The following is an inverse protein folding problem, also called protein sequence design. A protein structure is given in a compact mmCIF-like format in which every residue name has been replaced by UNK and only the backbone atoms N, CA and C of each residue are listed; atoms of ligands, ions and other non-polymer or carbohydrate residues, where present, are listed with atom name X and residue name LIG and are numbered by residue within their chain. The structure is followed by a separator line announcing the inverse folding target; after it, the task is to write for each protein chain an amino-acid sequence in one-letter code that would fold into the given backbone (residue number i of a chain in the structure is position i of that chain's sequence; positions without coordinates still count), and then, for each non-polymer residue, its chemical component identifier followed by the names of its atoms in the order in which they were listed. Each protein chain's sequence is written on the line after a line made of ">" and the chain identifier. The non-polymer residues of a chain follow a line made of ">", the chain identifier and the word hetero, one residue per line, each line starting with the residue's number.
data_IF_711450941743
#
_entry.id   IF_711450941743
#
_cell.length_a   1.000
_cell.length_b   1.000
_cell.length_c   1.000
_cell.angle_alpha   90.00
_cell.angle_beta   90.00
_cell.angle_gamma   90.00
#
_symmetry.space_group_name_H-M   'P 1'
#
loop_
_entity.id
_entity.type
_entity.pdbx_description
1 polymer ?
#
# COMPACT_ATOMS: atom_id res chain seq x y z
N UNK A 1 20.88 66.16 49.67
CA UNK A 1 20.04 64.90 50.41
C UNK A 1 19.72 64.54 49.13
N UNK A 2 20.34 63.79 48.34
CA UNK A 2 19.95 63.00 47.17
C UNK A 2 19.01 61.81 47.13
N UNK A 3 17.89 62.15 46.62
CA UNK A 3 16.71 61.21 46.18
C UNK A 3 17.11 60.33 45.06
N UNK A 4 17.36 58.99 45.53
CA UNK A 4 17.34 57.83 44.54
C UNK A 4 15.94 57.31 44.80
N UNK A 5 15.57 57.14 43.03
CA UNK A 5 14.76 56.51 42.58
C UNK A 5 14.82 55.19 41.79
N UNK A 6 14.80 54.36 42.50
CA UNK A 6 14.81 53.16 42.20
C UNK A 6 14.09 52.67 40.80
N UNK A 7 14.64 52.62 39.51
CA UNK A 7 13.76 51.79 38.12
C UNK A 7 13.74 50.72 38.35
N UNK A 8 12.19 50.58 38.18
CA UNK A 8 11.88 48.83 38.06
C UNK A 8 11.91 48.36 36.45
N UNK A 9 12.46 47.45 36.49
CA UNK A 9 12.34 46.76 34.59
C UNK A 9 11.10 46.15 34.46
N UNK A 10 10.52 47.20 33.57
CA UNK A 10 9.25 46.35 32.88
C UNK A 10 9.05 44.86 31.87
N UNK A 11 8.90 43.82 32.95
CA UNK A 11 9.08 42.75 32.02
C UNK A 11 8.54 42.55 30.51
N UNK A 12 9.03 42.10 29.46
CA UNK A 12 7.98 42.18 28.16
C UNK A 12 7.31 40.85 28.24
N UNK A 13 5.57 41.02 28.20
CA UNK A 13 4.87 40.42 27.89
C UNK A 13 4.82 39.51 26.80
N UNK A 14 5.71 39.88 25.64
CA UNK A 14 6.05 39.81 24.96
C UNK A 14 6.47 38.41 24.03
N UNK A 15 7.64 38.25 25.28
CA UNK A 15 8.64 37.45 25.01
C UNK A 15 7.92 35.92 25.88
N UNK A 16 7.31 35.97 26.89
CA UNK A 16 6.49 34.90 27.31
C UNK A 16 5.47 34.11 26.51
N UNK A 17 4.56 35.03 25.74
CA UNK A 17 3.79 34.41 24.45
C UNK A 17 4.47 33.53 23.24
N UNK A 18 5.41 34.75 23.10
CA UNK A 18 6.48 33.99 22.11
C UNK A 18 7.00 32.48 22.31
N UNK A 19 7.75 32.19 23.23
CA UNK A 19 7.91 31.32 23.77
C UNK A 19 6.54 30.07 24.31
N UNK A 20 5.75 30.63 24.80
CA UNK A 20 4.65 29.66 25.20
C UNK A 20 4.27 29.02 23.59
N UNK A 21 3.91 29.93 22.44
CA UNK A 21 3.50 29.26 21.17
C UNK A 21 4.58 28.61 20.38
N UNK A 22 5.92 28.68 20.86
CA UNK A 22 7.12 27.70 20.17
C UNK A 22 7.04 26.57 20.92
N UNK A 23 6.58 26.36 22.04
CA UNK A 23 6.38 25.14 22.99
C UNK A 23 5.42 24.18 22.61
N UNK A 24 3.97 25.19 22.38
CA UNK A 24 2.98 24.18 21.90
C UNK A 24 3.27 23.65 20.38
N UNK A 25 3.88 24.71 19.30
CA UNK A 25 4.23 24.34 18.12
C UNK A 25 5.20 22.98 18.19
N UNK A 26 6.19 22.85 19.18
CA UNK A 26 7.51 21.49 19.42
C UNK A 26 6.56 20.55 20.06
N UNK A 27 5.14 20.48 20.63
CA UNK A 27 4.70 19.58 21.54
C UNK A 27 3.45 18.92 20.29
N UNK A 28 3.09 19.09 19.53
CA UNK A 28 2.49 19.09 18.31
C UNK A 28 3.40 18.29 17.00
N UNK A 29 4.28 18.67 16.67
CA UNK A 29 5.10 17.74 15.89
C UNK A 29 5.25 16.32 16.58
N UNK A 30 5.46 16.06 18.21
CA UNK A 30 5.91 15.20 18.46
C UNK A 30 5.02 14.00 18.37
N UNK A 31 3.84 14.24 18.14
CA UNK A 31 3.25 12.90 18.09
C UNK A 31 2.72 12.26 16.94
N UNK A 32 3.49 13.09 15.51
CA UNK A 32 3.62 12.14 14.29
C UNK A 32 4.86 10.90 14.25
N UNK A 33 5.72 11.34 14.92
CA UNK A 33 6.81 10.23 14.65
C UNK A 33 6.73 8.93 15.20
N UNK A 34 6.20 8.97 16.12
CA UNK A 34 5.55 7.87 16.66
C UNK A 34 4.56 6.75 16.49
N UNK A 35 3.87 7.53 15.23
CA UNK A 35 2.23 6.77 14.89
C UNK A 35 2.81 5.51 13.95
N UNK A 36 2.20 4.59 13.84
CA UNK A 36 2.08 3.58 12.54
C UNK A 36 1.81 3.74 11.55
N UNK A 37 2.31 3.82 10.30
CA UNK A 37 2.08 3.99 8.69
C UNK A 37 2.01 3.06 8.16
N UNK A 38 1.69 3.37 6.85
CA UNK A 38 1.79 2.76 5.81
C UNK A 38 2.36 3.05 4.31
N UNK A 39 3.44 2.74 4.00
CA UNK A 39 4.20 2.92 2.22
C UNK A 39 4.08 2.32 1.46
N UNK A 40 3.56 3.05 0.30
CA UNK A 40 3.78 2.77 -0.82
C UNK A 40 4.89 2.31 -1.52
N UNK A 41 5.31 0.79 -1.81
CA UNK A 41 6.24 0.40 -2.28
C UNK A 41 6.60 -0.13 -3.69
N UNK A 42 5.62 0.01 -4.18
CA UNK A 42 5.46 -0.04 -5.67
C UNK A 42 3.81 -0.32 -6.25
N UNK A 43 3.81 0.62 -7.52
CA UNK A 43 2.20 1.00 -8.16
C UNK A 43 1.88 0.37 -9.34
N UNK A 44 3.01 -0.88 -9.95
CA UNK A 44 2.75 -1.07 -11.56
C UNK A 44 2.26 -2.81 -10.73
N UNK A 45 1.13 -3.36 -11.95
CA UNK A 45 0.72 -4.22 -11.99
C UNK A 45 2.16 -5.80 -12.13
N UNK A 46 1.46 -6.29 -11.84
CA UNK A 46 2.51 -7.90 -11.90
C UNK A 46 3.83 -8.13 -12.95
N UNK A 47 3.42 -7.38 -13.52
CA UNK A 47 5.22 -7.26 -14.58
C UNK A 47 5.76 -5.93 -14.56
N UNK A 48 5.40 -5.32 -13.75
CA UNK A 48 6.16 -4.06 -12.71
C UNK A 48 6.00 -2.92 -14.69
N UNK A 49 6.85 -1.76 -14.60
CA UNK A 49 7.19 -0.96 -15.56
C UNK A 49 8.61 -0.58 -15.87
N UNK A 50 9.38 -1.13 -16.84
CA UNK A 50 8.84 -1.36 -18.58
C UNK A 50 8.46 -2.62 -18.04
N UNK A 51 7.43 -3.35 -18.64
CA UNK A 51 6.67 -4.85 -19.07
C UNK A 51 7.63 -5.46 -19.73
N UNK A 52 7.80 -6.89 -19.38
CA UNK A 52 8.66 -7.75 -19.99
C UNK A 52 7.88 -7.75 -21.32
N UNK A 53 8.60 -8.29 -22.85
CA UNK A 53 8.03 -8.00 -23.87
C UNK A 53 7.61 -6.91 -24.85
N UNK A 54 7.18 -5.84 -24.00
CA UNK A 54 6.54 -4.62 -24.69
C UNK A 54 7.47 -3.42 -25.07
N UNK A 55 7.32 -3.61 -26.49
CA UNK A 55 7.86 -2.46 -27.30
C UNK A 55 7.25 -1.28 -27.50
N UNK A 56 6.43 -1.03 -26.78
CA UNK A 56 5.33 0.47 -26.83
C UNK A 56 5.76 1.16 -26.42
N UNK A 57 5.02 2.30 -27.17
CA UNK A 57 5.09 3.87 -26.65
C UNK A 57 5.18 3.82 -24.59
N UNK A 58 4.71 2.78 -23.93
CA UNK A 58 3.92 3.16 -22.54
C UNK A 58 6.06 2.61 -22.11
N UNK A 59 6.25 1.54 -22.41
CA UNK A 59 7.48 1.12 -21.87
C UNK A 59 9.31 1.53 -22.69
N UNK A 60 8.73 2.31 -23.53
CA UNK A 60 9.68 2.55 -24.56
C UNK A 60 10.95 3.37 -23.84
N UNK A 61 10.27 4.28 -23.35
CA UNK A 61 10.81 5.37 -22.62
C UNK A 61 11.54 4.90 -21.41
N UNK A 62 10.58 4.02 -20.67
CA UNK A 62 11.70 3.38 -19.46
C UNK A 62 12.31 2.26 -19.85
N UNK A 63 12.71 1.34 -21.04
CA UNK A 63 13.82 0.65 -22.14
C UNK A 63 15.00 1.74 -22.00
N UNK A 64 14.59 2.84 -22.15
CA UNK A 64 15.96 3.97 -22.95
C UNK A 64 16.62 4.37 -21.80
N UNK A 65 15.81 5.12 -21.02
CA UNK A 65 15.77 5.81 -19.27
C UNK A 65 16.56 4.89 -18.55
N UNK A 66 15.90 3.85 -18.18
CA UNK A 66 16.42 2.80 -16.87
C UNK A 66 15.00 3.08 -16.09
N UNK A 67 14.12 3.97 -15.95
CA UNK A 67 13.13 4.58 -14.93
C UNK A 67 11.82 3.53 -15.00
N UNK A 68 12.10 2.83 -14.26
CA UNK A 68 11.01 1.92 -13.48
C UNK A 68 9.81 2.03 -12.45
N UNK A 69 8.66 1.82 -12.67
CA UNK A 69 8.02 1.30 -11.20
C UNK A 69 7.51 -0.06 -10.94
N UNK A 70 7.90 -0.07 -9.56
CA UNK A 70 7.81 -1.66 -9.18
C UNK A 70 6.39 -2.19 -8.78
N UNK A 71 6.37 -3.42 -9.20
CA UNK A 71 4.97 -4.08 -8.74
C UNK A 71 4.47 -3.67 -7.25
N UNK A 72 3.20 -3.91 -7.66
CA UNK A 72 2.59 -3.27 -6.42
C UNK A 72 2.58 -3.75 -4.85
N UNK A 73 2.92 -3.46 -3.99
CA UNK A 73 2.86 -3.39 -2.92
C UNK A 73 2.73 -2.47 -1.58
N UNK A 74 2.50 -2.89 -0.64
CA UNK A 74 2.98 -1.80 0.44
C UNK A 74 3.38 -2.18 1.91
N UNK A 75 3.97 -1.20 2.54
CA UNK A 75 4.61 -1.71 3.91
C UNK A 75 4.01 -1.27 5.16
N UNK A 76 3.63 -2.22 6.01
CA UNK A 76 2.89 -1.50 7.18
C UNK A 76 4.25 -1.27 8.09
N UNK A 77 4.19 -0.40 8.97
CA UNK A 77 5.63 0.47 9.65
C UNK A 77 5.22 0.35 11.07
N UNK A 78 5.59 0.23 12.21
CA UNK A 78 5.20 0.35 13.62
C UNK A 78 6.86 0.84 14.12
N UNK A 79 7.05 2.63 14.31
CA UNK A 79 8.21 2.89 14.51
C UNK A 79 8.26 2.47 15.72
N UNK A 80 7.61 2.27 17.12
CA UNK A 80 7.82 2.22 18.26
C UNK A 80 8.23 0.83 18.53
N UNK A 81 8.18 -0.47 17.85
CA UNK A 81 8.77 -1.75 17.71
C UNK A 81 9.46 -1.68 16.89
N UNK A 82 10.14 -1.03 15.31
CA UNK A 82 10.65 -0.71 14.72
C UNK A 82 10.28 -2.23 14.07
N UNK A 83 9.29 -2.73 14.16
CA UNK A 83 8.74 -3.60 12.93
C UNK A 83 8.21 -3.05 11.76
N UNK A 84 8.01 -3.76 10.72
CA UNK A 84 7.56 -3.86 9.87
C UNK A 84 6.81 -5.50 8.80
N UNK A 85 5.87 -5.12 8.59
CA UNK A 85 5.23 -5.91 7.60
C UNK A 85 5.04 -5.48 5.88
N UNK A 86 4.97 -6.52 4.99
CA UNK A 86 4.84 -6.52 3.87
C UNK A 86 3.88 -6.74 3.59
N UNK A 87 3.20 -6.47 2.46
CA UNK A 87 1.53 -6.87 1.70
C UNK A 87 2.19 -7.27 0.28
N UNK A 88 2.14 -8.56 -0.21
CA UNK A 88 2.40 -9.20 -1.36
C UNK A 88 4.09 -9.19 -1.32
N UNK A 89 4.55 -9.88 -1.99
CA UNK A 89 5.72 -10.60 -1.93
C UNK A 89 5.98 -10.34 -3.52
N UNK A 90 6.71 -9.36 -3.99
CA UNK A 90 6.58 -9.39 -5.63
C UNK A 90 7.87 -9.48 -6.31
N UNK A 91 8.13 -9.72 -7.67
CA UNK A 91 9.52 -9.74 -8.55
C UNK A 91 10.37 -8.40 -7.68
N UNK A 92 10.17 -7.26 -7.31
CA UNK A 92 10.54 -6.31 -6.78
C UNK A 92 11.13 -6.52 -5.57
N UNK A 93 11.45 -7.69 -5.30
CA UNK A 93 11.11 -7.47 -3.01
C UNK A 93 12.29 -7.25 -2.76
N UNK A 94 13.21 -7.31 -3.68
CA UNK A 94 14.93 -7.42 -3.07
C UNK A 94 14.95 -5.90 -2.72
N UNK A 95 14.34 -4.87 -3.83
CA UNK A 95 14.21 -3.21 -3.66
C UNK A 95 13.70 -3.11 -2.40
N UNK A 96 12.23 -3.50 -2.22
CA UNK A 96 10.82 -2.97 -1.60
C UNK A 96 11.42 -3.59 0.29
N UNK A 97 12.42 -4.67 -0.01
CA UNK A 97 12.44 -4.87 1.33
C UNK A 97 14.05 -4.04 1.74
N UNK A 98 14.58 -3.63 0.86
CA UNK A 98 15.70 -2.86 1.05
C UNK A 98 14.98 -1.26 1.75
N UNK A 99 13.94 -0.92 0.98
CA UNK A 99 13.25 0.31 1.54
C UNK A 99 12.67 0.17 2.81
N UNK A 100 11.88 -0.93 3.56
CA UNK A 100 11.66 -0.99 4.59
C UNK A 100 13.14 -1.08 5.92
N UNK A 101 13.81 -1.73 5.39
CA UNK A 101 14.72 -2.04 6.66
C UNK A 101 15.92 -1.13 6.18
N UNK A 102 16.20 -0.07 5.83
CA UNK A 102 17.70 0.56 5.73
C UNK A 102 17.12 2.20 5.30
N UNK A 103 15.46 2.04 4.67
CA UNK A 103 15.23 3.79 4.73
C UNK A 103 13.93 4.10 5.73
N UNK A 104 13.43 3.47 5.90
CA UNK A 104 12.57 3.42 7.52
C UNK A 104 13.36 2.64 8.27
N UNK A 105 14.20 2.23 8.78
CA UNK A 105 15.51 1.64 9.80
C UNK A 105 14.01 0.73 10.82
N UNK A 106 13.42 -0.37 10.19
CA UNK A 106 12.91 -1.26 10.68
C UNK A 106 13.30 -2.70 10.38
N UNK A 107 12.69 -4.03 10.77
CA UNK A 107 12.97 -5.31 10.90
C UNK A 107 11.52 -5.76 9.78
N UNK A 108 12.08 -6.64 8.74
CA UNK A 108 10.62 -7.28 8.50
C UNK A 108 10.30 -8.30 9.13
N UNK A 109 9.00 -8.32 9.78
CA UNK A 109 8.63 -9.25 10.58
C UNK A 109 7.33 -10.24 10.10
N UNK A 110 7.17 -10.00 8.68
CA UNK A 110 6.27 -11.08 8.51
C UNK A 110 5.67 -10.72 7.32
N UNK A 111 4.75 -11.30 6.02
CA UNK A 111 4.56 -11.33 4.71
C UNK A 111 3.23 -11.49 4.78
N UNK A 112 1.99 -10.36 4.05
CA UNK A 112 0.79 -10.90 4.02
C UNK A 112 0.64 -10.96 2.35
N UNK A 113 -0.23 -12.60 2.13
CA UNK A 113 -0.30 -12.40 0.73
C UNK A 113 -1.77 -12.34 0.10
N UNK A 114 -2.14 -11.74 -1.07
CA UNK A 114 -3.69 -11.19 -1.31
C UNK A 114 -3.64 -12.59 -1.53
N UNK A 115 -2.56 -12.77 -3.08
CA UNK A 115 -3.78 -13.84 -3.64
C UNK A 115 -2.41 -14.72 -4.64
N UNK A 116 -2.94 -15.80 -5.56
CA UNK A 116 -1.48 -16.49 -6.58
C UNK A 116 -1.45 -15.96 -7.81
N UNK A 117 -1.39 -14.73 -7.94
CA UNK A 117 -0.72 -13.83 -9.21
C UNK A 117 0.60 -14.19 -8.71
N UNK A 118 1.36 -13.99 -10.42
CA UNK A 118 2.64 -14.37 -10.40
C UNK A 118 3.50 -12.49 -9.74
N UNK A 119 2.71 -11.59 -9.21
CA UNK A 119 3.25 -10.29 -8.82
C UNK A 119 3.08 -10.08 -7.76
N UNK A 120 2.28 -10.95 -6.93
CA UNK A 120 2.13 -10.93 -5.56
C UNK A 120 3.02 -11.64 -4.33
N UNK A 121 3.45 -13.20 -5.49
CA UNK A 121 4.13 -13.66 -4.16
C UNK A 121 5.68 -14.87 -4.44
N UNK A 122 5.98 -14.30 -6.27
CA UNK A 122 7.03 -14.96 -6.39
C UNK A 122 8.30 -14.44 -6.09
N UNK A 123 8.42 -13.32 -5.28
CA UNK A 123 9.39 -13.21 -4.72
C UNK A 123 9.68 -13.65 -3.28
N UNK A 124 8.64 -14.58 -2.52
CA UNK A 124 9.08 -15.33 -1.68
C UNK A 124 10.61 -16.36 -1.95
N UNK A 125 10.33 -16.57 -3.32
CA UNK A 125 11.80 -17.15 -4.01
C UNK A 125 13.33 -16.64 -3.17
N UNK A 126 13.15 -15.14 -3.07
CA UNK A 126 14.80 -14.38 -2.28
C UNK A 126 14.56 -15.02 -1.20
N UNK A 127 13.35 -15.78 -0.49
CA UNK A 127 14.19 -15.95 1.47
C UNK A 127 14.76 -17.33 1.50
N UNK A 128 14.66 -17.72 0.11
CA UNK A 128 15.51 -19.00 -0.13
C UNK A 128 16.74 -19.48 0.40
N UNK A 129 17.68 -20.54 0.61
CA UNK A 129 18.73 -20.51 1.00
C UNK A 129 19.77 -20.38 -0.21
N UNK A 130 19.40 -19.74 -1.46
CA UNK A 130 20.22 -19.35 -2.78
C UNK A 130 20.54 -17.59 -2.26
N UNK A 131 19.48 -17.39 -1.40
CA UNK A 131 19.81 -15.70 -1.44
C UNK A 131 19.76 -15.21 0.09
N UNK A 132 18.75 -15.54 0.54
CA UNK A 132 18.68 -14.67 2.14
C UNK A 132 18.95 -15.51 2.85
N UNK A 133 18.80 -16.97 2.60
CA UNK A 133 18.42 -18.40 3.67
C UNK A 133 17.68 -17.56 5.27
N UNK A 134 16.73 -17.05 4.68
CA UNK A 134 15.67 -17.00 5.86
C UNK A 134 15.37 -18.06 6.70
N UNK A 135 15.26 -17.53 8.17
CA UNK A 135 14.35 -18.85 8.68
C UNK A 135 13.05 -18.51 9.98
N UNK A 136 12.12 -19.17 9.07
CA UNK A 136 10.88 -19.02 10.00
C UNK A 136 10.97 -18.46 9.64
N UNK A 137 10.33 -16.97 8.17
CA UNK A 137 9.62 -16.00 7.93
C UNK A 137 8.44 -16.01 7.79
N UNK A 138 7.74 -15.31 9.15
CA UNK A 138 5.96 -15.61 8.82
C UNK A 138 5.61 -14.90 7.36
N UNK A 139 4.79 -16.10 6.87
CA UNK A 139 4.44 -15.82 5.77
C UNK A 139 2.80 -15.81 6.31
N UNK A 140 1.86 -15.19 5.70
CA UNK A 140 0.00 -15.24 6.34
C UNK A 140 -0.46 -15.34 4.88
N UNK A 141 -1.31 -16.28 4.82
CA UNK A 141 -1.94 -16.70 3.96
C UNK A 141 -3.56 -17.12 3.66
N UNK A 142 -4.45 -17.49 2.93
CA UNK A 142 -5.79 -17.98 2.97
C UNK A 142 -5.17 -19.17 2.54
N UNK A 143 -6.34 -20.32 3.03
CA UNK A 143 -6.33 -21.67 2.82
C UNK A 143 -5.90 -22.78 1.77
N UNK A 144 -6.73 -21.87 0.46
CA UNK A 144 -6.15 -22.17 -0.92
C UNK A 144 -5.02 -22.21 -0.94
N UNK A 145 -3.92 -20.39 -0.61
CA UNK A 145 -2.93 -20.01 -1.06
C UNK A 145 -1.76 -20.85 -0.45
N UNK A 146 -2.05 -21.37 1.27
CA UNK A 146 -1.31 -22.65 1.96
C UNK A 146 -1.44 -23.59 1.31
N UNK A 147 -2.28 -24.31 0.69
CA UNK A 147 -2.22 -25.57 -0.43
C UNK A 147 -1.56 -25.33 -1.67
N UNK A 148 -1.47 -24.28 -2.11
CA UNK A 148 -1.00 -24.05 -3.26
C UNK A 148 1.04 -23.73 -3.19
N UNK A 149 1.40 -23.07 -1.82
CA UNK A 149 2.81 -23.17 -1.53
C UNK A 149 2.93 -24.70 -1.10
N UNK A 150 2.27 -25.30 -0.53
CA UNK A 150 2.87 -26.22 0.05
C UNK A 150 2.98 -27.38 -1.13
N UNK A 151 2.23 -27.50 -2.57
CA UNK A 151 2.01 -28.42 -3.05
C UNK A 151 2.92 -28.09 -4.00
N UNK A 152 3.61 -26.95 -4.59
CA UNK A 152 4.28 -26.27 -6.22
C UNK A 152 5.77 -26.10 -5.34
N UNK A 153 6.55 -27.02 -6.51
CA UNK A 153 7.98 -26.25 -6.25
C UNK A 153 8.04 -25.02 -6.71
N UNK A 154 9.04 -23.91 -6.85
CA UNK A 154 9.71 -24.55 -5.37
C UNK A 154 9.42 -23.94 -3.87
N UNK A 155 8.20 -23.41 -3.54
CA UNK A 155 7.66 -22.80 -2.57
C UNK A 155 7.84 -23.64 -1.55
N UNK A 156 7.15 -25.11 -1.62
CA UNK A 156 7.32 -26.13 -1.25
C UNK A 156 8.81 -26.72 -0.51
N UNK A 157 9.83 -26.28 -0.99
CA UNK A 157 10.81 -26.12 -0.40
C UNK A 157 11.86 -25.24 0.19
N UNK A 158 10.82 -24.24 0.58
CA UNK A 158 10.74 -23.15 1.62
C UNK A 158 10.43 -23.52 2.82
N UNK A 159 9.32 -24.14 2.73
CA UNK A 159 8.91 -24.68 3.91
C UNK A 159 9.54 -25.72 4.58
N UNK A 160 9.72 -26.67 3.66
CA UNK A 160 10.67 -28.13 4.07
C UNK A 160 11.94 -27.67 4.56
N UNK A 161 12.67 -26.67 4.26
CA UNK A 161 13.79 -26.21 4.71
C UNK A 161 13.84 -24.96 5.92
N UNK A 162 12.57 -24.86 6.19
CA UNK A 162 12.36 -23.90 7.28
C UNK A 162 12.67 -22.05 7.11
N UNK A 163 13.36 -22.02 5.57
CA UNK A 163 13.37 -20.57 4.94
C UNK A 163 11.75 -19.91 5.71
N UNK A 164 10.70 -20.28 5.45
CA UNK A 164 9.58 -19.84 5.64
C UNK A 164 8.53 -20.90 6.76
N UNK A 165 7.55 -19.76 7.92
CA UNK A 165 6.30 -20.27 8.57
C UNK A 165 5.48 -19.90 7.56
N UNK A 166 4.08 -20.65 7.62
CA UNK A 166 3.22 -20.38 6.69
C UNK A 166 2.12 -19.99 8.30
N UNK A 167 1.25 -18.92 8.37
CA UNK A 167 0.53 -18.69 9.48
C UNK A 167 -0.88 -18.46 9.09
N UNK A 168 -2.25 -19.31 9.31
CA UNK A 168 -3.39 -19.49 8.49
C UNK A 168 -4.09 -17.95 8.89
N UNK A 169 -4.67 -17.15 7.63
CA UNK A 169 -5.34 -15.93 7.23
C UNK A 169 -6.64 -16.91 7.75
N UNK A 170 -7.73 -16.35 8.18
CA UNK A 170 -9.35 -16.62 7.90
C UNK A 170 -10.26 -15.37 7.49
N UNK A 171 -11.24 -15.17 6.91
CA UNK A 171 -12.00 -14.05 6.69
C UNK A 171 -12.55 -13.15 7.42
N UNK A 172 -12.11 -12.43 7.27
CA UNK A 172 -12.61 -10.94 8.38
C UNK A 172 -12.38 -11.31 9.98
N UNK A 173 -11.25 -11.92 9.99
CA UNK A 173 -10.85 -12.20 11.29
C UNK A 173 -9.44 -11.30 11.61
N UNK A 174 -9.17 -10.41 12.33
CA UNK A 174 -8.71 -9.36 13.00
C UNK A 174 -7.03 -10.28 13.23
N UNK A 175 -6.10 -9.82 12.61
CA UNK A 175 -4.68 -10.54 13.13
C UNK A 175 -4.01 -9.15 13.87
N UNK A 176 -3.52 -9.31 15.63
CA UNK A 176 -2.92 -7.63 15.89
C UNK A 176 -0.92 -8.46 15.75
N UNK A 177 -0.78 -7.33 14.94
CA UNK A 177 0.90 -7.44 14.86
C UNK A 177 1.21 -7.01 15.84
N UNK A 178 1.32 -5.33 16.25
CA UNK A 178 1.46 -4.95 17.66
C UNK A 178 0.55 -4.60 18.70
N UNK A 179 1.18 -4.07 19.77
CA UNK A 179 0.04 -3.10 20.31
C UNK A 179 -1.20 -2.20 19.99
N UNK A 180 -0.52 -1.81 18.90
CA UNK A 180 -1.13 -0.67 18.26
C UNK A 180 -1.19 -0.73 16.92
N UNK A 181 -1.38 -1.84 16.26
CA UNK A 181 -1.67 -2.25 15.12
C UNK A 181 -2.23 -3.19 14.51
N UNK A 182 -2.96 -4.08 13.96
CA UNK A 182 -4.05 -4.51 13.41
C UNK A 182 -4.21 -4.91 12.17
N UNK A 183 -4.31 -5.86 11.38
CA UNK A 183 -4.61 -6.56 10.08
C UNK A 183 -5.89 -7.21 9.97
N UNK A 184 -6.91 -7.09 8.99
CA UNK A 184 -8.17 -8.28 8.99
C UNK A 184 -8.17 -7.94 7.19
N UNK A 185 -7.77 -9.73 6.94
CA UNK A 185 -8.05 -9.96 5.57
C UNK A 185 -9.38 -10.13 5.24
N UNK A 186 -10.29 -9.79 4.06
CA UNK A 186 -11.47 -9.92 3.84
C UNK A 186 -11.50 -10.17 1.92
N UNK A 187 -12.59 -11.12 2.02
CA UNK A 187 -12.60 -11.98 0.41
C UNK A 187 -12.79 -10.48 -0.33
N UNK A 188 -12.63 -11.02 -1.40
CA UNK A 188 -13.11 -9.91 -2.87
C UNK A 188 -12.88 -11.10 -3.87
N UNK A 189 -14.17 -10.75 -4.74
CA UNK A 189 -14.24 -11.78 -6.53
C UNK A 189 -12.74 -10.89 -6.60
N UNK A 190 -12.35 -12.04 -7.42
CA UNK A 190 -10.96 -12.38 -8.60
C UNK A 190 -10.98 -13.15 -9.19
N UNK A 191 -10.01 -13.53 -10.25
CA UNK A 191 -9.71 -14.95 -11.01
C UNK A 191 -9.25 -15.62 -10.36
N UNK A 192 -9.88 -16.71 -9.23
CA UNK A 192 -9.29 -17.74 -8.11
C UNK A 192 -8.86 -19.06 -8.30
N UNK A 193 -8.04 -18.77 -9.77
CA UNK A 193 -7.46 -20.48 -10.01
C UNK A 193 -6.99 -21.10 -9.53
N UNK A 194 -5.98 -20.05 -8.24
CA UNK A 194 -5.18 -20.90 -7.33
C UNK A 194 -5.19 -20.87 -6.01
N UNK A 195 -5.35 -19.46 -5.56
CA UNK A 195 -6.07 -19.28 -4.01
C UNK A 195 -7.28 -18.38 -4.04
N UNK A 196 -8.01 -18.29 -3.02
CA UNK A 196 -8.37 -16.91 -2.54
C UNK A 196 -8.11 -15.93 -3.23
N UNK A 197 -8.72 -14.76 -3.46
CA UNK A 197 -8.13 -13.22 -3.25
C UNK A 197 -8.79 -12.42 -2.08
N UNK A 198 -7.77 -11.48 -1.34
CA UNK A 198 -8.19 -11.00 -0.16
C UNK A 198 -7.86 -9.24 -0.81
N UNK A 199 -8.58 -8.68 0.01
CA UNK A 199 -8.27 -7.54 0.55
C UNK A 199 -7.74 -7.34 2.05
N UNK A 200 -7.09 -6.36 2.67
CA UNK A 200 -6.57 -5.98 4.08
C UNK A 200 -7.35 -4.79 4.65
N UNK A 201 -8.03 -4.73 5.51
CA UNK A 201 -8.27 -3.50 6.15
C UNK A 201 -7.01 -3.45 7.60
N UNK A 202 -6.28 -2.36 7.42
CA UNK A 202 -5.48 -1.99 8.43
C UNK A 202 -5.71 -1.21 9.58
N UNK A 203 -5.58 -2.02 10.69
CA UNK A 203 -5.93 -0.20 11.88
C UNK A 203 -5.32 -0.38 13.08
N UNK A 204 -5.45 1.03 12.88
CA UNK A 204 -4.64 1.53 14.31
C UNK A 204 -5.29 2.09 14.80
N UNK A 205 -5.00 2.77 16.28
CA UNK A 205 -5.85 3.74 17.16
C UNK A 205 -6.44 4.81 16.55
N UNK A 206 -5.85 5.64 15.79
CA UNK A 206 -6.50 6.34 15.26
C UNK A 206 -7.40 6.61 13.78
N UNK A 207 -6.45 5.93 12.89
CA UNK A 207 -6.85 5.47 11.75
C UNK A 207 -7.42 4.44 11.17
N UNK A 208 -7.51 4.00 10.06
CA UNK A 208 -7.93 2.87 9.27
C UNK A 208 -7.46 3.19 7.44
N UNK A 209 -6.77 2.11 7.38
CA UNK A 209 -6.82 1.81 5.72
C UNK A 209 -7.04 0.23 5.10
N UNK A 210 -7.64 0.99 3.98
CA UNK A 210 -8.34 -0.18 3.26
C UNK A 210 -7.32 -0.43 2.28
N UNK A 211 -6.88 -1.76 1.78
CA UNK A 211 -5.50 -1.92 0.10
C UNK A 211 -6.48 -3.13 -0.50
N UNK A 212 -7.29 -2.63 -1.88
CA UNK A 212 -7.86 -3.63 -2.52
C UNK A 212 -6.86 -3.35 -3.73
N UNK A 213 -5.58 -4.00 -4.13
CA UNK A 213 -5.25 -4.33 -5.32
C UNK A 213 -5.78 -4.62 -6.23
N UNK A 214 -6.19 -5.70 -5.98
CA UNK A 214 -6.69 -6.68 -6.99
C UNK A 214 -8.31 -7.16 -6.58
N UNK A 215 -9.33 -6.45 -7.47
CA UNK A 215 -10.41 -7.26 -7.79
C UNK A 215 -11.05 -7.74 -9.03
N UNK A 216 -12.52 -7.98 -9.31
CA UNK A 216 -13.23 -7.89 -10.28
C UNK A 216 -13.82 -6.92 -10.42
N UNK A 217 -15.16 -6.82 -11.00
CA UNK A 217 -16.03 -5.79 -11.32
C UNK A 217 -16.79 -5.65 -9.64
N UNK A 218 -16.95 -4.35 -9.14
CA UNK A 218 -17.36 -3.73 -7.65
C UNK A 218 -18.98 -4.84 -7.80
N UNK A 219 -19.19 -4.82 -8.97
CA UNK A 219 -21.14 -5.31 -8.87
C UNK A 219 -20.72 -6.81 -8.88
N UNK A 220 -19.74 -7.38 -8.53
CA UNK A 220 -19.56 -8.86 -8.21
C UNK A 220 -19.37 -9.28 -6.96
N UNK A 221 -19.07 -7.79 -6.05
CA UNK A 221 -18.21 -7.85 -4.69
C UNK A 221 -19.25 -7.98 -3.62
N UNK A 222 -20.18 -9.00 -2.57
CA UNK A 222 -21.01 -8.73 -1.82
C UNK A 222 -20.84 -7.99 -0.82
N UNK A 223 -19.68 -6.83 -0.87
CA UNK A 223 -19.60 -5.86 0.14
C UNK A 223 -20.05 -3.91 -0.50
N UNK A 224 -20.59 -3.30 -0.14
CA UNK A 224 -20.68 -1.98 -0.67
C UNK A 224 -19.40 -1.07 -0.71
N UNK A 225 -18.24 -0.93 -1.72
CA UNK A 225 -17.43 0.14 -1.45
C UNK A 225 -17.57 1.07 -1.49
N UNK A 226 -18.72 2.03 -1.78
CA UNK A 226 -19.46 3.31 -1.29
C UNK A 226 -19.41 2.98 0.54
N UNK A 227 -20.19 2.07 1.32
CA UNK A 227 -19.56 1.96 2.51
C UNK A 227 -18.23 1.62 3.04
N UNK A 228 -18.00 0.82 2.10
CA UNK A 228 -16.25 0.79 2.71
C UNK A 228 -14.97 1.99 2.92
N UNK A 229 -15.70 3.06 1.95
CA UNK A 229 -14.81 4.27 1.96
C UNK A 229 -15.33 5.02 2.75
N UNK A 230 -16.76 4.90 2.84
CA UNK A 230 -17.35 5.99 4.58
C UNK A 230 -16.28 5.39 5.67
N UNK A 231 -16.29 4.09 5.74
CA UNK A 231 -15.59 4.04 7.12
C UNK A 231 -14.38 3.89 6.88
N UNK A 232 -13.18 4.09 6.38
CA UNK A 232 -11.82 4.30 6.36
C UNK A 232 -11.49 5.37 6.26
N UNK A 233 -9.97 5.36 6.61
CA UNK A 233 -9.48 7.39 6.48
C UNK A 233 -8.80 7.06 5.07
N UNK A 234 -8.00 5.77 4.38
CA UNK A 234 -7.66 5.80 3.13
C UNK A 234 -7.87 4.26 2.92
N UNK A 235 -8.15 4.48 1.55
CA UNK A 235 -8.40 3.44 0.22
C UNK A 235 -7.37 3.30 -0.40
N UNK A 236 -6.56 2.57 -0.62
CA UNK A 236 -5.56 2.28 -2.12
C UNK A 236 -6.70 0.85 -2.83
N UNK A 237 -7.27 1.18 -4.24
CA UNK A 237 -7.71 0.91 -4.65
C UNK A 237 -7.16 -0.04 -5.76
N UNK A 238 -7.96 -0.79 -6.54
CA UNK A 238 -7.39 -1.62 -7.91
C UNK A 238 -7.77 0.12 -8.87
N UNK A 239 -6.82 0.19 -9.61
CA UNK A 239 -6.52 1.02 -10.64
C UNK A 239 -5.95 0.36 -12.28
N UNK A 240 -6.14 -0.99 -12.40
CA UNK A 240 -5.44 -1.38 -13.97
C UNK A 240 -5.42 -0.98 -14.31
N UNK A 241 -6.80 -0.43 -15.13
CA UNK A 241 -6.96 0.37 -16.21
C UNK A 241 -7.90 1.14 -15.82
N UNK A 242 -7.70 2.36 -16.44
CA UNK A 242 -8.29 3.95 -16.74
C UNK A 242 -9.60 3.74 -17.31
N UNK A 243 -9.52 3.01 -18.62
CA UNK A 243 -10.87 2.96 -19.11
C UNK A 243 -10.47 1.67 -20.33
N UNK A 244 -11.86 1.23 -21.11
CA UNK A 244 -11.43 0.02 -22.03
C UNK A 244 -10.53 0.50 -23.27
N UNK A 245 -10.32 1.68 -23.70
CA UNK A 245 -10.05 2.22 -24.86
C UNK A 245 -8.56 1.71 -24.73
N UNK A 246 -7.37 1.25 -23.53
CA UNK A 246 -6.31 1.10 -23.29
C UNK A 246 -5.33 -0.05 -24.18
N UNK A 247 -6.35 -1.08 -24.04
CA UNK A 247 -6.13 -2.72 -24.98
C UNK A 247 -7.06 -2.79 -26.32
N UNK A 248 -7.43 -2.29 -26.93
CA UNK A 248 -7.89 -1.99 -28.76
C UNK A 248 -8.50 -3.29 -29.57
N UNK A 249 -7.67 -3.86 -28.73
CA UNK A 249 -7.63 -5.58 -29.35
C UNK A 249 -8.08 -6.48 -28.36
N UNK A 250 -8.41 -6.25 -27.46
CA UNK A 250 -9.14 -7.34 -26.81
C UNK A 250 -10.40 -6.85 -26.25
N UNK A 251 -10.99 -7.68 -25.87
CA UNK A 251 -12.45 -7.60 -25.38
C UNK A 251 -12.10 -7.11 -23.87
N UNK A 252 -12.42 -5.65 -23.42
CA UNK A 252 -12.49 -5.32 -22.31
C UNK A 252 -13.31 -5.10 -21.21
N UNK A 253 -14.74 -6.34 -21.70
CA UNK A 253 -15.61 -6.98 -20.24
C UNK A 253 -15.07 -8.11 -19.69
N UNK A 254 -14.37 -9.10 -20.50
CA UNK A 254 -13.61 -10.02 -19.84
C UNK A 254 -12.70 -9.51 -19.06
N UNK A 255 -12.22 -8.52 -18.88
CA UNK A 255 -10.87 -8.46 -17.78
C UNK A 255 -11.61 -8.20 -16.39
N UNK A 256 -10.85 -9.03 -15.41
CA UNK A 256 -11.67 -9.02 -14.34
C UNK A 256 -11.21 -7.81 -13.18
N UNK A 257 -11.19 -6.22 -14.05
CA UNK A 257 -10.62 -5.18 -12.67
C UNK A 257 -12.15 -4.11 -13.03
N UNK A 258 -12.46 -3.52 -12.51
CA UNK A 258 -13.32 -2.08 -12.37
C UNK A 258 -12.06 -1.56 -13.20
N UNK A 259 -12.54 -0.69 -14.02
CA UNK A 259 -11.80 0.24 -14.80
C UNK A 259 -11.92 1.92 -13.77
N UNK A 260 -10.59 2.73 -13.26
CA UNK A 260 -10.76 4.04 -12.95
C UNK A 260 -11.99 4.99 -13.05
N UNK A 261 -12.14 4.99 -14.31
CA UNK A 261 -13.42 5.81 -14.89
C UNK A 261 -14.84 5.35 -14.14
N UNK A 262 -14.89 4.02 -14.12
CA UNK A 262 -16.35 2.99 -13.25
C UNK A 262 -15.90 3.62 -11.90
N UNK A 263 -15.08 3.07 -11.41
CA UNK A 263 -14.93 3.47 -9.83
C UNK A 263 -15.05 5.05 -9.75
N UNK A 264 -14.75 5.81 -10.33
CA UNK A 264 -14.84 7.64 -9.94
C UNK A 264 -16.19 7.89 -10.34
N UNK A 265 -17.12 7.07 -11.02
CA UNK A 265 -18.25 7.48 -11.33
C UNK A 265 -19.30 6.54 -10.53
N UNK A 266 -19.52 5.76 -10.01
CA UNK A 266 -19.90 4.95 -8.97
C UNK A 266 -19.59 5.78 -7.68
N UNK A 267 -18.68 6.18 -7.17
CA UNK A 267 -18.24 7.28 -5.82
C UNK A 267 -18.38 8.50 -6.32
N UNK A 268 -18.77 9.05 -7.29
CA UNK A 268 -18.87 9.93 -7.51
C UNK A 268 -20.07 11.25 -6.43
N UNK A 269 -20.81 10.34 -6.34
CA UNK A 269 -22.11 11.16 -5.09
C UNK A 269 -20.98 11.07 -3.73
N UNK A 270 -20.01 10.44 -3.49
CA UNK A 270 -19.41 10.83 -2.49
C UNK A 270 -19.26 12.82 -2.22
N UNK A 271 -19.12 13.07 -1.11
CA UNK A 271 -18.23 14.58 -1.23
C UNK A 271 -16.92 14.30 -1.17
N UNK A 272 -16.28 15.66 -1.11
CA UNK A 272 -14.83 15.79 -2.00
C UNK A 272 -13.97 15.24 -1.27
N UNK A 273 -14.56 15.21 0.58
CA UNK A 273 -13.55 15.26 1.57
C UNK A 273 -13.26 13.18 1.59
N UNK A 274 -14.53 12.65 1.57
CA UNK A 274 -14.74 11.15 1.43
C UNK A 274 -13.99 10.61 -0.02
N UNK A 275 -13.77 11.41 -1.19
CA UNK A 275 -13.19 11.09 -2.37
C UNK A 275 -11.83 11.21 -2.49
N UNK A 276 -10.96 12.27 -1.55
CA UNK A 276 -9.93 12.14 -1.63
C UNK A 276 -8.91 11.65 -0.28
N UNK A 277 -9.51 10.72 -0.04
CA UNK A 277 -9.16 9.16 0.78
C UNK A 277 -8.62 8.11 0.02
N UNK A 278 -9.51 7.88 -1.79
CA UNK A 278 -9.22 6.69 -2.40
C UNK A 278 -8.09 7.42 -3.33
N UNK A 279 -6.86 6.66 -3.28
CA UNK A 279 -5.97 6.44 -4.21
C UNK A 279 -5.72 5.36 -4.85
N UNK A 280 -5.84 5.54 -6.26
CA UNK A 280 -5.65 4.47 -7.23
C UNK A 280 -4.13 3.84 -7.38
N UNK A 281 -3.67 2.51 -7.21
CA UNK A 281 -2.83 1.64 -7.16
C UNK A 281 -2.65 0.64 -8.28
N UNK A 282 -1.88 -0.26 -8.13
CA UNK A 282 -1.95 -1.73 -9.37
C UNK A 282 -2.36 -0.94 -10.82
N UNK A 283 -1.17 -0.42 -11.77
CA UNK A 283 -2.09 -0.14 -12.91
C UNK A 283 -0.83 -0.54 -14.05
N UNK A 284 -1.68 -0.78 -14.64
CA UNK A 284 -1.06 -1.93 -15.76
C UNK A 284 -0.42 -0.81 -16.85
N UNK A 285 0.95 -1.65 -16.86
CA UNK A 285 2.08 -0.48 -17.76
C UNK A 285 1.67 0.35 -19.13
N UNK A 286 -0.02 0.09 -19.54
CA UNK A 286 -0.32 0.60 -20.67
C UNK A 286 -0.81 1.85 -20.19
N UNK A 287 -1.60 2.00 -18.64
CA UNK A 287 -2.32 2.88 -17.94
C UNK A 287 -1.65 4.37 -17.74
N UNK A 288 -1.90 5.26 -18.31
CA UNK A 288 -1.39 6.60 -18.72
C UNK A 288 -1.59 7.28 -16.87
N UNK A 289 -2.22 6.77 -16.16
CA UNK A 289 -2.81 7.50 -14.59
C UNK A 289 -0.81 7.23 -14.45
N UNK A 290 -0.35 5.78 -14.53
CA UNK A 290 0.87 4.98 -14.08
C UNK A 290 1.85 6.61 -14.09
N UNK A 291 2.20 7.56 -15.35
CA UNK A 291 2.59 9.00 -15.16
C UNK A 291 1.56 9.94 -14.16
N UNK A 292 1.99 9.96 -13.04
CA UNK A 292 1.89 11.10 -12.19
C UNK A 292 1.53 12.78 -13.16
N UNK A 293 2.10 13.12 -14.14
CA UNK A 293 2.34 14.31 -15.08
C UNK A 293 1.06 13.98 -15.60
N UNK A 294 0.33 12.97 -16.39
CA UNK A 294 -0.25 12.38 -17.31
C UNK A 294 -1.25 13.43 -16.86
N UNK A 295 -2.13 13.88 -18.43
CA UNK A 295 -3.75 14.32 -18.31
C UNK A 295 -4.63 13.81 -17.60
N UNK A 296 -4.48 12.48 -17.89
CA UNK A 296 -5.31 11.15 -16.88
C UNK A 296 -4.84 11.20 -15.20
N UNK A 297 -3.84 11.26 -15.24
CA UNK A 297 -3.59 11.59 -13.80
C UNK A 297 -4.28 13.41 -13.00
N UNK A 298 -4.51 14.12 -14.10
CA UNK A 298 -4.56 15.65 -13.65
C UNK A 298 -6.23 15.42 -13.25
N UNK A 299 -6.96 14.49 -14.64
CA UNK A 299 -8.41 14.47 -14.87
C UNK A 299 -8.65 13.29 -12.88
N UNK A 300 -8.29 12.56 -12.63
CA UNK A 300 -8.43 11.93 -11.52
C UNK A 300 -8.44 12.78 -10.64
N UNK A 301 -7.45 14.07 -10.25
CA UNK A 301 -7.07 14.69 -9.15
C UNK A 301 -8.11 15.54 -9.64
N UNK A 302 -8.59 16.17 -10.44
CA UNK A 302 -9.66 17.25 -10.41
C UNK A 302 -11.11 16.96 -10.04
N UNK A 303 -11.26 15.32 -10.17
CA UNK A 303 -12.15 14.94 -9.83
C UNK A 303 -12.21 14.40 -7.80
N UNK A 304 -11.19 15.13 -7.51
CA UNK A 304 -10.92 14.81 -5.87
C UNK A 304 -10.63 13.50 -5.48
N UNK A 305 -10.17 12.37 -6.47
CA UNK A 305 -9.03 11.08 -6.17
C UNK A 305 -7.95 11.30 -6.19
N UNK A 306 -6.79 10.19 -6.04
CA UNK A 306 -5.57 10.33 -5.93
C UNK A 306 -5.05 9.38 -6.69
N UNK A 307 -3.75 9.74 -7.16
CA UNK A 307 -2.96 8.71 -7.76
C UNK A 307 -2.04 8.18 -7.00
N UNK A 308 -1.62 6.64 -6.37
CA UNK A 308 -0.91 6.22 -5.36
C UNK A 308 0.69 6.39 -6.27
N UNK A 309 1.77 6.43 -5.54
CA UNK A 309 3.11 6.68 -6.17
C UNK A 309 3.85 5.89 -4.61
N UNK A 310 5.30 5.54 -5.56
CA UNK A 310 6.21 5.12 -4.66
C UNK A 310 6.93 5.85 -3.46
N UNK A 311 6.87 5.62 -2.48
CA UNK A 311 7.52 6.29 -1.39
C UNK A 311 5.96 7.04 -0.75
N UNK A 312 5.32 6.88 -1.03
CA UNK A 312 3.46 7.63 -0.21
C UNK A 312 3.58 7.09 1.10
N UNK A 313 3.70 7.87 2.11
CA UNK A 313 3.26 7.31 3.33
C UNK A 313 1.91 8.04 3.92
N UNK A 314 1.07 7.00 4.42
CA UNK A 314 0.08 7.48 5.36
C UNK A 314 -0.45 6.99 6.79
N UNK A 315 -0.47 8.23 7.71
CA UNK A 315 -0.54 7.89 8.65
C UNK A 315 -1.38 7.32 9.51
N UNK A 316 -1.10 6.16 10.20
CA UNK A 316 -2.47 5.80 11.01
C UNK A 316 -3.17 5.97 12.28
#
# INVERSE_FOLDING_TARGET
>A
MADFVLDVPKKNSNQAMKTLIYTLLLFGSLKSENSPYVVVLGIAQDGGLPHAGCVQKCCKKSWSTGENEKVSSIGIIDPKTGQSWLIDATPDFASQLNILENVHNTKLSGIFLTHAHIGHYIGLLQLGREVMGAKNMPVYAMPKMQTFLKNNSPWNQLLSIGNIKILSLQDSKEIKLTRDVYIEPFLVPHRDEFSETVGYRIVSQNRSLVYIPDIDKWSKWDQDIFKVVLHTDYALLDGTFYSSDEIPHRDMSEIPHPFIIETMDLLNDMNSKNRKKIYFIHFNHSNPAINHTSSTSNIIRSKRFNVAKEGLILTL
#
